data_IF_219242901714
#
_entry.id   IF_219242901714
#
_cell.length_a   1.000
_cell.length_b   1.000
_cell.length_c   1.000
_cell.angle_alpha   90.00
_cell.angle_beta   90.00
_cell.angle_gamma   90.00
#
_symmetry.space_group_name_H-M   'P 1'
#
loop_
_entity.id
_entity.type
_entity.pdbx_description
1 polymer ?
#
# COMPACT_ATOMS: atom_id res chain seq x y z
N UNK A 1 4.93 2.23 31.50
CA UNK A 1 5.41 2.18 31.13
C UNK A 1 5.66 2.24 30.44
N UNK A 2 6.23 1.94 30.32
CA UNK A 2 6.51 2.04 29.44
C UNK A 2 6.23 2.17 28.50
N UNK A 3 5.87 2.41 28.76
CA UNK A 3 5.26 2.90 28.13
C UNK A 3 5.81 3.39 27.27
N UNK A 4 7.08 3.80 26.86
CA UNK A 4 7.55 3.99 26.02
C UNK A 4 7.12 3.44 25.05
N UNK A 5 6.31 3.81 24.74
CA UNK A 5 6.06 3.21 23.35
C UNK A 5 6.68 3.83 22.09
N UNK A 6 7.40 3.25 21.52
CA UNK A 6 8.06 3.81 20.41
C UNK A 6 7.15 3.77 18.92
N UNK A 7 7.82 5.05 18.79
CA UNK A 7 6.60 5.93 17.13
C UNK A 7 6.92 4.76 16.04
N UNK A 8 8.00 3.95 15.75
CA UNK A 8 8.20 3.04 14.79
C UNK A 8 6.52 1.81 15.45
N UNK A 9 6.63 1.41 16.51
CA UNK A 9 5.92 0.35 16.73
C UNK A 9 4.10 1.32 16.78
N UNK A 10 3.79 2.54 17.08
CA UNK A 10 2.90 2.95 17.39
C UNK A 10 1.69 3.64 15.72
N UNK A 11 2.91 4.26 15.06
CA UNK A 11 2.14 4.05 13.60
C UNK A 11 1.23 3.49 13.01
N UNK A 12 -0.11 3.91 13.23
CA UNK A 12 -1.01 3.20 12.69
C UNK A 12 -0.83 3.26 11.20
N UNK A 13 -0.74 2.04 10.63
CA UNK A 13 -1.28 1.65 9.30
C UNK A 13 -2.69 1.26 9.00
N UNK A 14 -3.67 1.89 8.41
CA UNK A 14 -4.77 1.61 7.89
C UNK A 14 -4.55 0.20 6.82
N UNK A 15 -5.90 -0.57 7.11
CA UNK A 15 -5.48 -1.33 5.65
C UNK A 15 -7.28 -1.08 5.45
N UNK A 16 -7.62 -1.35 4.07
CA UNK A 16 -8.98 -1.23 3.57
C UNK A 16 -10.31 -1.95 4.51
N UNK A 17 -11.69 -2.25 4.49
CA UNK A 17 -12.20 -3.22 4.80
C UNK A 17 -12.08 -4.84 3.98
N UNK A 18 -11.91 -4.36 2.70
CA UNK A 18 -12.14 -6.26 1.86
C UNK A 18 -11.32 -5.29 0.98
N UNK A 19 -10.52 -6.67 -0.08
CA UNK A 19 -10.16 -6.52 -1.38
C UNK A 19 -11.18 -5.89 -2.40
N UNK A 20 -12.57 -6.44 -1.94
CA UNK A 20 -13.81 -6.14 -3.14
C UNK A 20 -14.13 -4.38 -2.98
N UNK A 21 -13.82 -4.37 -1.85
CA UNK A 21 -13.82 -2.39 -1.68
C UNK A 21 -13.35 -1.72 -2.44
N UNK A 22 -11.99 -2.56 -3.09
CA UNK A 22 -11.31 -1.56 -3.45
C UNK A 22 -12.04 -1.01 -4.80
N UNK A 23 -11.48 0.38 -5.36
CA UNK A 23 -12.76 0.51 -6.85
C UNK A 23 -11.83 1.62 -7.36
N UNK A 24 -10.36 2.12 -6.98
CA UNK A 24 -9.99 2.49 -8.03
C UNK A 24 -9.24 2.47 -9.12
N UNK A 25 -8.90 2.99 -9.91
CA UNK A 25 -8.54 3.15 -11.50
C UNK A 25 -7.01 1.57 -11.80
N UNK A 26 -7.49 0.74 -12.90
CA UNK A 26 -6.48 -0.14 -13.21
C UNK A 26 -5.39 0.54 -14.04
N UNK A 27 -4.54 -0.25 -14.96
CA UNK A 27 -3.38 0.06 -15.81
C UNK A 27 -4.43 1.15 -16.75
N UNK A 28 -3.79 2.26 -17.29
CA UNK A 28 -4.26 2.81 -18.06
C UNK A 28 -4.91 4.30 -17.35
N UNK A 29 -5.05 3.92 -16.07
CA UNK A 29 -6.05 5.33 -15.51
C UNK A 29 -5.01 5.67 -14.75
N UNK A 30 -5.01 7.29 -14.24
CA UNK A 30 -5.01 7.98 -13.28
C UNK A 30 -5.24 8.25 -12.00
N UNK A 31 -3.88 8.31 -11.16
CA UNK A 31 -3.93 8.59 -9.75
C UNK A 31 -3.72 9.93 -9.13
N UNK A 32 -4.38 11.05 -8.47
CA UNK A 32 -4.18 11.94 -7.54
C UNK A 32 -3.71 11.60 -6.26
N UNK A 33 -2.86 11.95 -6.28
CA UNK A 33 -2.28 11.95 -4.73
C UNK A 33 -2.09 13.18 -4.32
N UNK A 34 -2.32 13.69 -2.91
CA UNK A 34 -2.51 14.93 -1.93
C UNK A 34 -1.26 14.56 -0.97
N UNK A 35 -0.87 15.55 -0.89
CA UNK A 35 0.54 16.14 0.02
C UNK A 35 0.61 15.20 1.55
N UNK A 36 -0.87 14.49 1.96
CA UNK A 36 -0.39 13.17 3.07
C UNK A 36 -0.47 11.57 2.55
N UNK A 37 -0.13 11.70 1.45
CA UNK A 37 0.59 10.29 0.78
C UNK A 37 1.46 10.50 0.22
N UNK A 38 1.97 11.65 -0.90
CA UNK A 38 3.30 11.80 -1.56
C UNK A 38 3.45 12.84 -1.22
N UNK A 39 4.74 13.36 -0.27
CA UNK A 39 5.48 14.59 0.08
C UNK A 39 6.05 15.08 -0.88
N UNK A 40 5.38 16.34 -0.84
CA UNK A 40 5.93 17.23 -2.92
C UNK A 40 4.93 18.24 -2.27
N UNK A 41 5.77 19.31 -3.19
CA UNK A 41 5.04 21.26 -3.04
C UNK A 41 4.03 20.57 -3.51
N UNK A 42 3.30 19.56 -4.32
CA UNK A 42 2.36 19.95 -5.11
C UNK A 42 1.43 18.73 -4.76
N UNK A 43 -0.05 18.23 -5.26
CA UNK A 43 -0.13 16.74 -5.41
C UNK A 43 0.00 16.54 -6.52
N UNK A 44 0.15 15.21 -6.34
CA UNK A 44 0.62 14.34 -7.28
C UNK A 44 -0.50 13.92 -8.21
N UNK A 45 0.21 13.87 -9.50
CA UNK A 45 -0.78 12.98 -10.49
C UNK A 45 0.02 11.92 -11.47
N UNK A 46 -0.52 10.57 -11.03
CA UNK A 46 0.48 9.64 -11.41
C UNK A 46 -0.16 9.11 -12.59
N UNK A 47 0.03 8.86 -13.81
CA UNK A 47 -0.50 8.06 -14.84
C UNK A 47 -0.05 6.31 -14.73
N UNK A 48 -0.99 5.64 -14.24
CA UNK A 48 -0.78 4.37 -14.30
C UNK A 48 -0.54 3.87 -15.69
N UNK A 49 0.97 4.26 -16.31
CA UNK A 49 1.14 3.33 -17.49
C UNK A 49 1.79 2.43 -17.66
N UNK A 50 2.99 1.57 -16.46
CA UNK A 50 2.95 0.60 -16.83
C UNK A 50 3.10 0.04 -15.05
N UNK A 51 3.45 -1.31 -14.76
CA UNK A 51 3.74 -1.71 -13.42
C UNK A 51 4.49 -1.30 -12.31
N UNK A 52 5.65 -0.70 -13.29
CA UNK A 52 6.26 0.53 -12.37
C UNK A 52 5.56 1.65 -11.34
N UNK A 53 5.18 2.29 -12.78
CA UNK A 53 4.08 3.54 -11.61
C UNK A 53 2.97 2.40 -10.98
N UNK A 54 2.81 1.74 -10.80
CA UNK A 54 1.72 1.23 -9.59
C UNK A 54 2.09 0.54 -8.83
N UNK A 55 3.97 0.38 -9.00
CA UNK A 55 4.56 -0.07 -7.77
C UNK A 55 5.26 1.17 -6.91
N UNK A 56 5.11 2.29 -7.67
CA UNK A 56 5.72 3.34 -6.99
C UNK A 56 4.12 4.10 -6.13
N UNK A 57 3.17 4.37 -6.52
CA UNK A 57 2.23 4.85 -6.05
C UNK A 57 1.49 3.64 -5.06
N UNK A 58 1.78 2.49 -5.19
CA UNK A 58 0.41 1.81 -4.57
C UNK A 58 1.55 1.74 -3.59
N UNK A 59 3.15 1.91 -2.99
CA UNK A 59 3.50 1.94 -2.04
C UNK A 59 3.77 2.99 -1.03
N UNK A 60 3.47 4.25 -1.38
CA UNK A 60 3.26 5.36 -1.14
C UNK A 60 1.68 5.47 -0.36
N UNK A 61 0.94 4.72 -1.04
CA UNK A 61 -0.70 4.71 -0.86
C UNK A 61 -0.57 4.21 0.13
N UNK A 62 -0.41 2.93 0.49
CA UNK A 62 -0.31 1.69 1.40
C UNK A 62 0.53 2.05 3.12
N UNK A 63 1.35 2.84 2.76
CA UNK A 63 2.09 3.49 3.51
C UNK A 63 1.30 4.54 4.18
N UNK A 64 0.90 5.33 3.75
CA UNK A 64 0.51 6.59 4.15
C UNK A 64 -1.21 6.95 3.92
N UNK A 65 -1.66 6.38 3.36
CA UNK A 65 -3.05 6.94 2.93
C UNK A 65 -4.17 5.79 3.60
N UNK A 66 -5.45 6.84 4.46
CA UNK A 66 -6.41 6.01 5.25
C UNK A 66 -7.00 5.07 4.33
N UNK A 67 -7.53 4.15 5.17
CA UNK A 67 -8.99 3.33 4.94
C UNK A 67 -9.39 3.35 3.45
N UNK A 68 -10.20 4.76 3.75
CA UNK A 68 -11.28 5.22 2.97
C UNK A 68 -10.88 5.61 1.61
N UNK A 69 -8.98 6.20 2.00
CA UNK A 69 -8.60 6.73 0.36
C UNK A 69 -7.78 5.37 -0.22
N UNK A 70 -7.36 4.60 0.47
CA UNK A 70 -6.76 3.50 0.11
C UNK A 70 -7.97 2.61 -0.67
N UNK A 71 -9.16 2.59 -0.50
CA UNK A 71 -10.23 1.59 -1.49
C UNK A 71 -10.59 2.77 -2.43
N UNK A 72 -10.64 4.04 -2.44
CA UNK A 72 -10.72 4.87 -3.25
C UNK A 72 -9.45 4.74 -4.66
N UNK A 73 -8.44 4.59 -4.28
CA UNK A 73 -7.26 4.79 -4.77
C UNK A 73 -6.75 3.83 -5.71
N UNK A 74 -6.52 2.53 -4.88
CA UNK A 74 -6.68 1.16 -4.89
C UNK A 74 -7.32 0.44 -5.83
N UNK A 75 -6.90 -0.70 -6.84
CA UNK A 75 -7.96 -1.88 -7.28
C UNK A 75 -6.98 -2.64 -7.17
N UNK A 76 -8.01 -3.84 -6.96
CA UNK A 76 -7.74 -4.95 -6.61
C UNK A 76 -7.13 -5.87 -7.14
N UNK A 77 -7.01 -6.15 -8.72
CA UNK A 77 -6.41 -6.84 -9.49
C UNK A 77 -5.27 -6.16 -9.90
N UNK A 78 -4.70 -4.95 -9.75
CA UNK A 78 -3.71 -4.17 -10.36
C UNK A 78 -3.31 -4.51 -8.88
N UNK A 79 -3.23 -4.34 -7.39
CA UNK A 79 -2.89 -4.61 -6.51
C UNK A 79 -2.53 -6.36 -5.97
N UNK A 80 -2.96 -7.31 -6.43
CA UNK A 80 -2.92 -8.22 -6.49
C UNK A 80 -1.15 -8.71 -7.82
N UNK A 81 -1.37 -7.79 -9.06
CA UNK A 81 -0.28 -8.20 -9.63
C UNK A 81 1.07 -7.40 -8.90
N UNK A 82 0.85 -6.19 -8.23
CA UNK A 82 2.02 -5.84 -7.97
C UNK A 82 2.85 -6.26 -6.61
N UNK A 83 1.63 -7.09 -5.77
CA UNK A 83 2.08 -6.82 -4.71
C UNK A 83 3.48 -7.49 -4.24
N UNK A 84 3.61 -8.55 -5.39
CA UNK A 84 5.07 -9.38 -4.73
C UNK A 84 6.23 -8.45 -5.17
N UNK A 85 5.94 -7.26 -6.22
CA UNK A 85 7.52 -6.48 -5.98
C UNK A 85 6.94 -5.58 -5.04
N UNK A 86 6.04 -5.01 -4.27
CA UNK A 86 6.59 -3.73 -3.18
C UNK A 86 7.48 -3.66 -2.05
N UNK A 87 7.84 -3.16 -2.16
CA UNK A 87 8.71 -2.97 -1.28
C UNK A 87 8.32 -1.77 0.67
N UNK A 88 7.76 -2.23 1.40
CA UNK A 88 7.32 -2.05 2.35
C UNK A 88 7.54 -2.31 3.50
N UNK A 89 7.35 -1.62 4.64
CA UNK A 89 8.04 -1.86 6.08
C UNK A 89 7.33 -3.34 6.64
N UNK A 90 8.20 -3.73 7.21
CA UNK A 90 7.86 -5.17 7.63
C UNK A 90 6.50 -5.21 8.48
N UNK A 91 6.32 -3.97 8.99
CA UNK A 91 4.69 -4.53 10.01
C UNK A 91 3.89 -4.34 8.83
N UNK A 92 4.13 -3.77 7.74
CA UNK A 92 2.89 -3.23 6.55
C UNK A 92 2.62 -4.50 6.04
N UNK A 93 3.73 -5.12 6.08
CA UNK A 93 3.68 -6.54 5.16
C UNK A 93 2.56 -7.86 6.15
N UNK A 94 3.14 -7.39 7.25
CA UNK A 94 2.10 -8.77 8.40
C UNK A 94 0.91 -8.60 8.40
N UNK A 95 0.19 -6.88 8.26
CA UNK A 95 -0.70 -6.50 8.76
C UNK A 95 -1.82 -6.85 7.06
N UNK A 96 -1.33 -6.53 6.05
CA UNK A 96 -2.13 -6.60 4.79
C UNK A 96 -1.81 -8.39 4.56
N UNK A 97 -0.68 -9.06 4.39
CA UNK A 97 -0.94 -10.46 4.50
C UNK A 97 -1.90 -11.64 5.00
N UNK A 98 -1.58 -10.89 6.66
CA UNK A 98 -3.02 -11.76 7.82
C UNK A 98 -4.28 -11.39 7.00
N UNK A 99 -4.64 -10.14 6.87
CA UNK A 99 -5.88 -9.77 6.65
C UNK A 99 -6.25 -10.09 5.29
N UNK A 100 -5.38 -10.45 4.30
CA UNK A 100 -6.09 -10.84 2.63
C UNK A 100 -4.92 -11.65 2.52
N UNK A 101 -5.58 -13.10 2.97
CA UNK A 101 -5.11 -14.07 2.28
C UNK A 101 -4.71 -14.33 1.11
N UNK A 102 -5.15 -13.40 0.34
CA UNK A 102 -5.76 -13.57 -0.90
C UNK A 102 -4.54 -13.02 -1.76
N UNK A 103 -3.69 -12.07 -1.05
CA UNK A 103 -2.57 -11.77 -1.78
C UNK A 103 -1.46 -12.51 -2.32
N UNK A 104 -1.16 -12.39 -3.15
CA UNK A 104 -0.07 -13.55 -3.15
C UNK A 104 1.62 -12.97 -2.82
N UNK A 105 2.34 -13.99 -2.78
CA UNK A 105 3.70 -13.93 -2.02
C UNK A 105 4.71 -12.70 -2.29
N UNK A 106 5.07 -12.18 -1.22
CA UNK A 106 5.70 -10.56 -1.22
C UNK A 106 6.72 -11.62 -1.15
N UNK A 107 7.67 -11.20 -2.18
CA UNK A 107 9.78 -11.98 -2.40
C UNK A 107 9.70 -11.13 -1.29
N UNK A 108 9.66 -10.40 -1.09
CA UNK A 108 10.86 -9.57 0.15
C UNK A 108 10.33 -9.70 1.75
N UNK A 109 8.79 -9.78 2.02
CA UNK A 109 8.18 -10.38 2.98
C UNK A 109 8.92 -11.44 3.54
N UNK A 110 9.04 -12.57 2.24
CA UNK A 110 9.19 -14.23 2.55
C UNK A 110 10.50 -14.62 2.86
N UNK A 111 11.59 -13.37 2.31
CA UNK A 111 13.07 -13.32 2.71
C UNK A 111 13.35 -12.81 3.68
N UNK A 112 12.24 -11.90 4.33
CA UNK A 112 12.43 -11.73 6.12
C UNK A 112 12.38 -13.17 6.79
N UNK A 113 11.24 -13.68 6.69
CA UNK A 113 10.63 -15.00 7.31
C UNK A 113 11.52 -15.85 7.56
N UNK A 114 11.88 -15.92 5.97
CA UNK A 114 12.98 -17.10 6.42
C UNK A 114 14.50 -16.92 6.98
N UNK A 115 14.73 -15.69 7.76
CA UNK A 115 15.71 -15.90 8.03
C UNK A 115 15.76 -16.33 9.60
#
# INVERSE_FOLDING_TARGET
>A
MSDRIRIADTKPYDVPSSLEALHGPGLGGVLHLGHEIIWAPHSQTIHLATLDDATFAYTAIINEATAADQERLLNKDLLLEVWPALTLPWRVYELWEERFPELPRNELSHAFLQR
#
